data_IF_371895975803
#
_entry.id   IF_371895975803
#
_cell.length_a   1.000
_cell.length_b   1.000
_cell.length_c   1.000
_cell.angle_alpha   90.00
_cell.angle_beta   90.00
_cell.angle_gamma   90.00
#
_symmetry.space_group_name_H-M   'P 1'
#
loop_
_entity.id
_entity.type
_entity.pdbx_description
1 polymer ?
#
# COMPACT_ATOMS: atom_id res chain seq x y z
N UNK A 1 -29.54 11.89 -0.01
CA UNK A 1 -28.76 11.39 1.04
C UNK A 1 -27.19 12.03 0.74
N UNK A 2 -25.96 12.64 1.22
CA UNK A 2 -24.99 12.50 0.45
C UNK A 2 -24.04 11.12 1.18
N UNK A 3 -23.57 10.22 0.16
CA UNK A 3 -22.75 9.24 0.49
C UNK A 3 -21.26 9.51 1.78
N UNK A 4 -21.77 9.47 2.81
CA UNK A 4 -20.82 9.11 3.57
C UNK A 4 -19.91 8.02 2.96
N UNK A 5 -18.76 9.04 2.51
CA UNK A 5 -17.58 8.38 1.68
C UNK A 5 -16.87 7.92 2.79
N UNK A 6 -16.74 6.18 2.88
CA UNK A 6 -16.20 5.96 3.84
C UNK A 6 -14.76 6.11 4.38
N UNK A 7 -14.16 7.23 4.99
CA UNK A 7 -12.67 7.55 4.43
C UNK A 7 -12.21 6.62 4.89
N UNK A 8 -11.25 5.82 4.22
CA UNK A 8 -9.84 5.27 4.27
C UNK A 8 -9.30 5.24 5.82
N UNK A 9 -9.16 4.78 6.65
CA UNK A 9 -8.70 4.93 7.89
C UNK A 9 -7.54 5.62 7.89
N UNK A 10 -6.47 4.84 7.08
CA UNK A 10 -5.37 5.60 6.70
C UNK A 10 -4.96 6.67 6.46
N UNK A 11 -5.69 7.30 5.58
CA UNK A 11 -5.81 8.28 5.05
C UNK A 11 -6.22 9.57 6.06
N UNK A 12 -7.18 9.37 6.48
CA UNK A 12 -7.65 10.24 7.52
C UNK A 12 -6.78 10.38 9.04
N UNK A 13 -6.20 9.06 9.36
CA UNK A 13 -4.58 8.97 10.11
C UNK A 13 -3.50 9.75 9.48
N UNK A 14 -3.39 10.38 8.01
CA UNK A 14 -2.57 10.85 7.64
C UNK A 14 -2.78 12.28 7.83
N UNK A 15 -4.35 12.56 7.58
CA UNK A 15 -4.41 13.77 6.98
C UNK A 15 -4.86 14.59 8.26
N UNK A 16 -5.67 14.16 9.18
CA UNK A 16 -6.06 15.00 10.85
C UNK A 16 -4.99 15.36 11.50
N UNK A 17 -5.44 16.65 11.98
CA UNK A 17 -5.10 17.25 13.00
C UNK A 17 -5.00 16.81 14.34
N UNK A 18 -5.90 15.84 14.72
CA UNK A 18 -6.43 15.27 16.23
C UNK A 18 -5.66 14.63 16.39
N UNK A 19 -4.88 14.38 17.50
CA UNK A 19 -4.32 13.72 17.90
C UNK A 19 -4.66 11.54 18.57
N UNK A 20 -5.29 11.71 19.09
CA UNK A 20 -6.08 11.00 19.02
C UNK A 20 -6.22 9.45 17.42
N UNK A 21 -6.68 10.30 16.95
CA UNK A 21 -6.49 10.11 15.32
C UNK A 21 -5.56 9.74 14.45
N UNK A 22 -4.53 10.82 14.68
CA UNK A 22 -3.35 10.64 14.35
C UNK A 22 -2.34 9.95 14.80
N UNK A 23 -2.38 9.61 15.99
CA UNK A 23 -1.39 8.97 16.54
C UNK A 23 -1.94 7.12 17.11
N UNK A 24 -2.41 6.75 16.38
CA UNK A 24 -2.97 5.28 15.74
C UNK A 24 -1.77 4.20 15.06
N UNK A 25 -1.86 3.28 15.98
CA UNK A 25 -0.52 1.90 15.37
C UNK A 25 -1.22 1.99 14.19
N UNK A 26 -1.08 1.20 12.61
CA UNK A 26 -0.90 1.18 11.68
C UNK A 26 -1.34 -0.82 11.91
N UNK A 27 -1.02 -1.26 12.45
CA UNK A 27 -1.90 -2.00 13.06
C UNK A 27 -3.64 -2.51 13.27
N UNK A 28 -3.31 -1.39 14.07
CA UNK A 28 -4.94 -1.36 14.66
C UNK A 28 -5.92 -0.43 13.30
N UNK A 29 -5.60 0.06 12.81
CA UNK A 29 -6.16 0.80 11.21
C UNK A 29 -6.31 -0.72 10.62
N UNK A 30 -5.78 -1.94 10.25
CA UNK A 30 -6.31 -2.92 9.27
C UNK A 30 -5.96 -4.14 10.62
N UNK A 31 -5.86 -4.34 11.30
CA UNK A 31 -6.28 -5.74 11.37
C UNK A 31 -7.58 -6.50 11.21
N UNK A 32 -8.70 -5.98 11.40
CA UNK A 32 -10.11 -6.42 11.23
C UNK A 32 -10.34 -6.28 8.85
N UNK A 33 -9.20 -5.76 9.06
CA UNK A 33 -9.50 -5.63 7.60
C UNK A 33 -9.52 -6.90 6.41
N UNK A 34 -10.43 -7.49 5.75
CA UNK A 34 -10.07 -8.88 4.91
C UNK A 34 -8.94 -8.00 3.87
N UNK A 35 -8.62 -9.32 3.06
CA UNK A 35 -7.55 -8.97 2.46
C UNK A 35 -8.01 -8.17 0.99
N UNK A 36 -9.05 -8.08 0.66
CA UNK A 36 -9.70 -7.51 -0.45
C UNK A 36 -9.78 -6.07 -0.20
N UNK A 37 -10.09 -5.93 1.37
CA UNK A 37 -10.13 -4.11 1.81
C UNK A 37 -8.70 -3.91 1.99
N UNK A 38 -7.95 -4.29 2.43
CA UNK A 38 -6.54 -3.91 2.39
C UNK A 38 -6.33 -3.49 1.26
N UNK A 39 -6.41 -4.39 -0.04
CA UNK A 39 -6.17 -4.00 -0.98
C UNK A 39 -6.64 -2.57 -1.68
N UNK A 40 -8.00 -2.49 -1.38
CA UNK A 40 -8.85 -1.17 -1.63
C UNK A 40 -7.92 -0.13 -1.08
N UNK A 41 -7.86 -0.44 0.29
CA UNK A 41 -6.89 0.75 1.14
C UNK A 41 -5.95 0.94 0.55
N UNK A 42 -5.07 0.31 0.27
CA UNK A 42 -3.85 0.28 -0.38
C UNK A 42 -3.78 0.93 -1.85
N UNK A 43 -4.56 1.13 -2.10
CA UNK A 43 -4.73 1.60 -3.71
C UNK A 43 -5.65 2.71 -3.95
N UNK A 44 -5.84 3.22 -2.39
CA UNK A 44 -6.32 4.60 -2.51
C UNK A 44 -5.22 5.68 -1.96
N UNK A 45 -4.52 4.44 -0.85
CA UNK A 45 -3.49 5.48 0.29
C UNK A 45 -2.45 5.22 -1.20
N UNK A 46 -1.80 4.41 -2.25
CA UNK A 46 -1.06 4.90 -3.61
C UNK A 46 -1.64 5.95 -4.35
N UNK A 47 -3.15 6.10 -4.75
CA UNK A 47 -3.42 7.53 -5.25
C UNK A 47 -3.02 8.70 -4.90
N UNK A 48 -3.10 8.52 -3.28
CA UNK A 48 -3.49 9.82 -2.34
C UNK A 48 -2.26 10.20 -2.22
N UNK A 49 -1.20 9.34 -2.25
CA UNK A 49 0.65 10.09 -2.12
C UNK A 49 1.14 10.33 -3.67
N UNK A 50 0.73 10.05 -4.73
CA UNK A 50 0.73 10.94 -6.31
C UNK A 50 -0.09 12.22 -6.54
N UNK A 51 -0.97 12.18 -5.73
CA UNK A 51 -1.92 13.91 -5.86
C UNK A 51 -1.62 14.59 -4.58
N UNK A 52 -1.11 14.02 -3.58
CA UNK A 52 -0.81 15.04 -2.23
C UNK A 52 0.41 15.73 -2.56
N UNK A 53 0.08 17.68 -2.26
CA UNK A 53 1.13 18.22 -1.97
C UNK A 53 1.98 18.26 -0.56
N UNK A 54 1.39 17.67 0.56
CA UNK A 54 2.11 17.86 1.38
C UNK A 54 3.34 17.01 1.39
N UNK A 55 4.34 16.84 1.39
CA UNK A 55 5.63 16.22 1.92
C UNK A 55 5.07 15.07 2.64
N UNK A 56 5.12 15.70 4.15
CA UNK A 56 4.49 15.03 5.64
C UNK A 56 3.95 13.95 5.20
N UNK A 57 2.61 14.81 4.50
CA UNK A 57 1.79 13.59 4.22
C UNK A 57 1.87 12.22 3.18
N UNK A 58 2.41 12.49 2.34
CA UNK A 58 2.80 11.38 1.25
C UNK A 58 3.99 10.74 1.74
N UNK A 59 5.05 11.16 2.77
CA UNK A 59 6.21 10.69 3.33
C UNK A 59 5.28 9.50 4.33
N UNK A 60 4.49 9.99 5.11
CA UNK A 60 3.58 9.12 5.96
C UNK A 60 2.91 7.93 5.09
N UNK A 61 2.31 8.08 3.87
CA UNK A 61 1.87 7.53 3.14
C UNK A 61 2.52 5.96 2.72
N UNK A 62 3.92 6.60 2.18
CA UNK A 62 5.25 5.80 1.40
C UNK A 62 5.57 5.31 2.89
N UNK A 63 5.61 5.34 3.90
CA UNK A 63 5.74 4.10 5.23
C UNK A 63 4.78 3.28 5.59
N UNK A 64 3.44 4.00 5.33
CA UNK A 64 2.50 3.13 5.39
C UNK A 64 2.23 1.57 4.14
N UNK A 65 2.44 2.23 3.49
CA UNK A 65 2.41 1.02 2.02
C UNK A 65 3.17 0.49 2.40
N UNK A 66 5.10 0.86 2.24
CA UNK A 66 5.79 -0.58 2.64
C UNK A 66 5.61 -1.36 3.89
N UNK A 67 4.95 -0.67 4.88
CA UNK A 67 4.57 -1.26 6.35
C UNK A 67 3.95 -2.47 5.82
N UNK A 68 2.72 -1.53 5.21
CA UNK A 68 1.69 -2.80 4.83
C UNK A 68 1.91 -3.74 3.87
N UNK A 69 2.81 -3.76 2.63
CA UNK A 69 3.13 -4.64 1.58
C UNK A 69 4.31 -5.64 2.59
N UNK A 70 5.16 -5.26 3.23
CA UNK A 70 5.97 -5.96 4.32
C UNK A 70 5.63 -6.82 5.16
N UNK A 71 4.23 -6.21 5.99
CA UNK A 71 3.83 -6.92 7.31
C UNK A 71 2.79 -7.46 7.45
N UNK A 72 1.39 -6.47 6.71
CA UNK A 72 0.03 -6.61 6.95
C UNK A 72 -0.71 -7.55 5.81
N UNK A 73 -0.28 -6.95 4.73
CA UNK A 73 -0.41 -8.26 3.31
C UNK A 73 -0.02 -9.39 3.24
N UNK A 74 0.90 -10.20 3.88
CA UNK A 74 1.86 -11.62 3.63
C UNK A 74 0.64 -11.96 4.32
N UNK A 75 0.16 -12.16 5.09
CA UNK A 75 -0.23 -12.88 6.48
C UNK A 75 -1.77 -13.73 5.73
N UNK A 76 -2.22 -12.45 4.92
CA UNK A 76 -3.24 -12.75 4.87
C UNK A 76 -3.41 -13.50 3.05
N UNK A 77 -2.24 -13.60 2.44
CA UNK A 77 -2.33 -14.30 1.25
C UNK A 77 -2.56 -15.66 1.48
N UNK A 78 -3.04 -16.36 0.11
CA UNK A 78 -2.67 -17.78 0.02
C UNK A 78 -1.26 -18.05 0.04
N UNK A 79 -0.78 -19.03 1.04
CA UNK A 79 0.38 -19.74 0.94
C UNK A 79 1.04 -20.44 -0.67
N UNK A 80 -0.19 -20.79 -1.31
CA UNK A 80 0.55 -21.87 -2.42
C UNK A 80 0.66 -20.73 -3.64
N UNK A 81 0.55 -19.26 -3.23
CA UNK A 81 0.98 -18.07 -4.79
C UNK A 81 2.32 -17.94 -4.25
N UNK A 82 3.48 -18.57 -4.39
CA UNK A 82 4.72 -17.61 -4.87
C UNK A 82 4.68 -17.73 -6.43
N UNK A 83 4.38 -16.24 -6.51
CA UNK A 83 3.98 -15.59 -7.28
C UNK A 83 5.88 -15.11 -7.93
N UNK A 84 6.00 -14.61 -8.97
CA UNK A 84 7.15 -13.98 -9.42
C UNK A 84 7.08 -12.37 -9.47
N UNK A 85 8.56 -11.92 -9.41
CA UNK A 85 9.02 -10.77 -9.14
C UNK A 85 9.13 -10.37 -10.61
N UNK A 86 8.22 -9.59 -11.76
CA UNK A 86 8.85 -8.97 -12.65
C UNK A 86 10.02 -8.68 -13.03
N UNK A 87 10.33 -8.92 -14.21
CA UNK A 87 12.29 -8.54 -14.37
C UNK A 87 12.44 -6.81 -14.65
N UNK A 88 11.29 -6.59 -15.52
CA UNK A 88 11.72 -4.93 -15.73
C UNK A 88 11.37 -4.15 -14.28
N UNK A 89 10.41 -4.42 -13.64
CA UNK A 89 10.19 -4.01 -12.38
C UNK A 89 11.23 -3.95 -11.70
N UNK A 90 12.04 -5.29 -11.59
CA UNK A 90 13.75 -5.53 -10.56
C UNK A 90 14.59 -4.78 -11.32
N UNK A 91 14.67 -4.59 -12.59
CA UNK A 91 15.67 -3.49 -12.99
C UNK A 91 15.40 -2.37 -12.53
N UNK A 92 14.10 -1.53 -12.82
CA UNK A 92 13.69 -0.37 -12.47
C UNK A 92 14.27 0.15 -10.81
N UNK A 93 13.94 -0.74 -9.92
CA UNK A 93 14.27 -0.89 -8.52
C UNK A 93 15.79 -0.87 -8.14
N UNK A 94 16.30 -1.51 -8.94
CA UNK A 94 17.97 -1.52 -9.12
C UNK A 94 18.40 -0.06 -9.55
N UNK A 95 17.78 0.36 -10.56
CA UNK A 95 18.20 1.79 -11.20
C UNK A 95 17.77 2.82 -10.52
N UNK A 96 17.14 2.55 -9.26
CA UNK A 96 16.53 3.36 -8.44
C UNK A 96 15.25 4.53 -9.21
N UNK A 97 14.92 3.44 -10.35
CA UNK A 97 13.44 4.02 -10.67
C UNK A 97 12.34 3.89 -10.33
N UNK A 98 12.08 3.72 -8.59
CA UNK A 98 10.84 3.90 -7.75
C UNK A 98 9.75 3.64 -8.54
N UNK A 99 9.72 4.87 -9.39
CA UNK A 99 7.77 4.92 -9.58
C UNK A 99 7.65 4.03 -10.83
N UNK A 100 8.50 3.90 -11.59
CA UNK A 100 8.49 3.01 -12.54
C UNK A 100 8.02 1.47 -12.17
N UNK A 101 9.11 1.22 -10.84
CA UNK A 101 9.34 -0.08 -10.61
C UNK A 101 8.06 -0.53 -9.54
N UNK A 102 7.18 0.62 -9.24
CA UNK A 102 5.93 0.29 -8.59
C UNK A 102 5.18 0.19 -9.01
N UNK A 103 5.08 0.66 -10.93
CA UNK A 103 3.76 0.85 -11.55
C UNK A 103 3.90 -0.78 -12.40
N UNK A 104 4.98 -1.37 -12.53
CA UNK A 104 5.41 -2.49 -13.11
C UNK A 104 4.86 -3.71 -11.88
N UNK A 105 5.06 -3.49 -10.82
CA UNK A 105 4.74 -4.16 -10.05
C UNK A 105 3.28 -4.73 -9.33
N UNK A 106 2.78 -3.13 -9.35
CA UNK A 106 1.07 -2.73 -9.81
C UNK A 106 0.10 -3.51 -10.80
N UNK A 107 0.59 -3.34 -11.63
CA UNK A 107 0.08 -3.84 -13.21
C UNK A 107 0.37 -5.72 -12.73
N UNK A 108 1.20 -5.96 -12.67
CA UNK A 108 1.23 -7.76 -12.47
C UNK A 108 0.14 -8.07 -11.61
N UNK A 109 0.21 -7.53 -10.10
CA UNK A 109 -0.44 -7.65 -8.97
C UNK A 109 -1.99 -7.49 -9.67
N UNK A 110 -2.16 -6.75 -10.59
CA UNK A 110 -3.78 -6.46 -10.40
C UNK A 110 -4.25 -7.59 -11.96
N UNK A 111 -2.82 -7.59 -12.85
CA UNK A 111 -3.46 -9.02 -13.17
C UNK A 111 -3.55 -10.43 -12.88
N UNK A 112 -2.63 -10.56 -12.12
CA UNK A 112 -2.27 -12.05 -11.24
C UNK A 112 -2.50 -11.91 -10.36
N UNK A 113 -3.29 -11.24 -9.22
CA UNK A 113 -3.61 -10.82 -7.79
C UNK A 113 -2.30 -10.31 -6.74
N UNK A 114 -2.20 -10.53 -5.98
CA UNK A 114 -1.26 -10.20 -4.90
C UNK A 114 -0.61 -11.94 -4.57
N UNK A 115 0.65 -11.81 -4.42
CA UNK A 115 1.50 -12.79 -3.92
C UNK A 115 2.71 -12.33 -3.10
N UNK A 116 3.42 -12.93 -2.15
CA UNK A 116 4.21 -13.08 -1.19
C UNK A 116 5.49 -12.00 -2.13
N UNK A 117 5.64 -12.56 -3.23
CA UNK A 117 7.22 -12.08 -3.99
C UNK A 117 6.82 -10.92 -4.36
N UNK A 118 5.70 -10.06 -5.14
CA UNK A 118 5.16 -8.88 -5.36
C UNK A 118 4.98 -7.62 -3.95
N UNK A 119 4.49 -8.46 -3.01
CA UNK A 119 4.40 -7.42 -1.71
C UNK A 119 5.46 -6.97 -0.99
N UNK A 120 7.08 -8.49 -1.31
CA UNK A 120 8.05 -8.05 -0.69
C UNK A 120 8.69 -6.81 -2.12
N UNK A 121 8.64 -6.75 -2.88
CA UNK A 121 9.15 -6.20 -4.73
C UNK A 121 8.57 -4.77 -3.80
N UNK A 122 7.00 -4.61 -3.90
CA UNK A 122 6.69 -3.13 -3.35
C UNK A 122 6.79 -2.75 -2.21
N UNK A 123 7.26 -3.85 -0.80
CA UNK A 123 7.63 -3.07 0.39
C UNK A 123 8.88 -2.57 -0.10
N UNK A 124 9.79 -3.13 -0.78
CA UNK A 124 11.10 -2.19 -0.88
C UNK A 124 11.87 -1.25 -2.43
N UNK A 125 10.13 -1.00 -3.41
CA UNK A 125 10.25 0.23 -4.14
C UNK A 125 9.56 1.38 -2.91
#
# INVERSE_FOLDING_TARGET
MPEVRSMNALIETITTDQADLRDRSLESLVEDATLSELLDHITELDRFRRQEDNLYQRVRALFFLSAIYRYHLPPRLDQSSSGSIPFEGYEHLLGRRFQEAIDEFLEVQSTDGASDSLSSALASA
#
